data_IF_471498774003
#
_entry.id   IF_471498774003
#
_cell.length_a   1.000
_cell.length_b   1.000
_cell.length_c   1.000
_cell.angle_alpha   90.00
_cell.angle_beta   90.00
_cell.angle_gamma   90.00
#
_symmetry.space_group_name_H-M   'P 1'
#
loop_
_entity.id
_entity.type
_entity.pdbx_description
1 polymer ?
#
# COMPACT_ATOMS: atom_id res chain seq x y z
N UNK A 1 12.66 -6.65 7.80
CA UNK A 1 11.89 -7.34 8.80
C UNK A 1 10.48 -6.95 7.54
N UNK A 2 9.25 -7.82 7.49
CA UNK A 2 8.84 -7.80 6.51
C UNK A 2 7.30 -7.27 7.92
N UNK A 3 6.88 -6.48 7.47
CA UNK A 3 5.82 -5.67 8.61
C UNK A 3 4.19 -5.50 7.61
N UNK A 4 4.29 -6.30 6.58
CA UNK A 4 3.08 -6.91 5.72
C UNK A 4 2.46 -7.68 6.60
N UNK A 5 1.28 -8.28 5.99
CA UNK A 5 0.56 -9.14 6.65
C UNK A 5 0.58 -10.89 5.53
N UNK A 6 1.50 -10.97 4.86
CA UNK A 6 2.02 -11.99 3.97
C UNK A 6 3.11 -12.16 3.78
N UNK A 7 4.01 -13.24 4.11
CA UNK A 7 5.20 -13.44 3.26
C UNK A 7 5.49 -12.88 1.91
N UNK A 8 6.72 -12.11 1.54
CA UNK A 8 6.99 -11.90 0.63
C UNK A 8 8.22 -12.52 -0.23
N UNK A 9 8.15 -12.83 -1.45
CA UNK A 9 9.41 -13.50 -2.04
C UNK A 9 9.86 -12.51 -2.46
N UNK A 10 10.97 -12.39 -2.81
CA UNK A 10 11.96 -12.00 -3.79
C UNK A 10 12.70 -12.66 -4.50
N UNK A 11 12.65 -12.07 -5.97
CA UNK A 11 13.32 -13.33 -7.14
C UNK A 11 13.79 -12.45 -8.01
N UNK A 12 14.59 -13.03 -8.64
CA UNK A 12 15.76 -12.61 -9.44
C UNK A 12 15.81 -13.49 -11.02
N UNK A 13 16.28 -13.17 -11.90
CA UNK A 13 15.72 -13.70 -12.67
C UNK A 13 16.00 -15.71 -13.29
N UNK A 14 17.08 -16.18 -12.36
CA UNK A 14 16.83 -17.54 -12.50
C UNK A 14 15.60 -17.76 -11.65
N UNK A 15 14.80 -17.24 -10.76
CA UNK A 15 13.46 -17.73 -9.77
C UNK A 15 13.62 -16.98 -8.19
N UNK A 16 12.57 -17.53 -7.47
CA UNK A 16 12.09 -17.00 -6.79
C UNK A 16 13.95 -17.25 -5.46
N UNK A 17 14.71 -16.08 -4.89
CA UNK A 17 15.72 -16.25 -4.38
C UNK A 17 15.64 -16.41 -2.89
N UNK A 18 14.58 -15.82 -2.33
CA UNK A 18 14.39 -15.83 -0.82
C UNK A 18 12.78 -15.06 -0.84
N UNK A 19 12.37 -15.83 0.34
CA UNK A 19 11.49 -15.70 1.46
C UNK A 19 11.12 -15.19 2.50
N UNK A 20 10.74 -13.75 2.34
CA UNK A 20 10.88 -13.01 4.04
C UNK A 20 9.50 -12.98 4.19
N UNK A 21 9.16 -14.35 5.49
CA UNK A 21 8.16 -14.15 6.31
C UNK A 21 7.30 -13.11 7.17
N UNK A 22 5.77 -13.10 6.97
CA UNK A 22 5.77 -12.00 8.07
C UNK A 22 6.15 -11.90 9.27
N UNK A 23 6.39 -11.02 9.71
CA UNK A 23 7.14 -10.76 11.40
C UNK A 23 6.16 -9.78 11.98
N UNK A 24 5.69 -10.69 13.37
CA UNK A 24 4.64 -9.70 14.44
C UNK A 24 3.61 -9.66 13.66
N UNK A 25 2.89 -8.68 14.34
CA UNK A 25 1.57 -7.77 13.98
C UNK A 25 1.85 -7.20 12.68
N UNK A 26 1.14 -6.89 11.56
CA UNK A 26 1.70 -6.50 10.38
C UNK A 26 1.05 -4.68 10.60
N UNK A 27 2.00 -4.04 10.25
CA UNK A 27 1.83 -2.63 10.41
C UNK A 27 0.54 -2.26 9.36
N UNK A 28 -0.09 -1.03 10.49
CA UNK A 28 -1.80 -0.86 9.61
C UNK A 28 -1.30 0.73 9.97
N UNK A 29 -1.55 1.67 8.96
CA UNK A 29 -2.12 2.64 9.14
C UNK A 29 -3.75 3.13 9.21
N UNK A 30 -4.40 3.83 10.32
CA UNK A 30 -5.77 4.04 10.02
C UNK A 30 -5.63 5.37 9.36
N UNK A 31 -6.81 5.48 8.55
CA UNK A 31 -7.14 7.04 7.73
C UNK A 31 -8.73 6.98 7.81
N UNK A 32 -8.86 8.67 8.43
CA UNK A 32 -10.33 9.12 8.23
C UNK A 32 -10.55 9.31 7.06
N UNK A 33 -11.75 9.01 6.46
CA UNK A 33 -12.33 9.05 5.25
C UNK A 33 -13.42 9.88 5.14
N UNK A 34 -13.51 11.47 4.49
CA UNK A 34 -14.04 12.12 4.94
C UNK A 34 -15.23 12.60 3.54
N UNK A 35 -16.71 12.22 3.42
CA UNK A 35 -17.29 12.50 2.01
C UNK A 35 -17.17 14.32 1.60
N UNK A 36 -17.05 14.30 0.49
CA UNK A 36 -16.60 15.57 0.02
C UNK A 36 -17.30 16.18 -1.06
N UNK A 37 -18.65 15.49 -1.14
CA UNK A 37 -19.57 15.53 -1.70
C UNK A 37 -20.14 14.28 -2.96
N UNK A 38 -20.69 14.43 -4.01
CA UNK A 38 -20.87 13.60 -4.86
C UNK A 38 -20.21 14.21 -6.39
N UNK A 39 -19.77 13.21 -7.01
CA UNK A 39 -19.20 13.44 -8.34
C UNK A 39 -20.45 12.92 -9.20
N UNK A 40 -20.76 13.44 -10.49
CA UNK A 40 -22.03 13.17 -11.29
C UNK A 40 -21.25 13.39 -13.13
N UNK A 41 -21.48 12.08 -13.08
CA UNK A 41 -20.78 11.58 -14.37
C UNK A 41 -21.76 11.58 -15.61
N UNK A 42 -22.03 12.45 -16.30
CA UNK A 42 -22.82 12.46 -17.39
C UNK A 42 -22.23 11.89 -18.89
N UNK A 43 -23.32 11.14 -18.87
CA UNK A 43 -22.87 9.97 -19.91
C UNK A 43 -23.16 10.07 -21.48
N UNK A 44 -22.28 11.27 -22.20
CA UNK A 44 -23.11 11.63 -23.20
C UNK A 44 -22.56 11.30 -24.50
N UNK A 45 -23.36 10.15 -24.63
CA UNK A 45 -23.74 9.71 -25.80
C UNK A 45 -25.40 8.66 -26.36
N UNK A 46 -25.80 10.06 -27.11
CA UNK A 46 -27.19 9.93 -27.35
C UNK A 46 -27.88 9.91 -26.76
N UNK A 47 -29.01 10.75 -26.71
CA UNK A 47 -30.34 10.87 -26.43
C UNK A 47 -30.86 10.77 -24.95
N UNK A 48 -30.23 10.12 -24.78
CA UNK A 48 -30.54 9.56 -22.91
C UNK A 48 -28.93 9.93 -22.25
N UNK A 49 -29.35 11.08 -21.36
CA UNK A 49 -28.98 11.57 -20.31
C UNK A 49 -29.17 10.64 -19.02
N UNK A 50 -28.32 9.97 -18.69
CA UNK A 50 -28.63 9.22 -17.19
C UNK A 50 -27.20 9.57 -16.72
N UNK A 51 -28.24 10.91 -15.18
CA UNK A 51 -26.32 11.63 -14.33
C UNK A 51 -26.39 10.63 -13.58
N UNK A 52 -25.27 9.49 -13.71
CA UNK A 52 -25.05 9.11 -12.36
C UNK A 52 -24.22 9.96 -10.98
N UNK A 53 -24.97 9.82 -9.93
CA UNK A 53 -23.94 10.14 -8.34
C UNK A 53 -23.26 8.98 -7.96
N UNK A 54 -21.77 9.24 -7.98
CA UNK A 54 -21.17 8.56 -7.01
C UNK A 54 -20.47 9.61 -5.90
N UNK A 55 -20.52 9.30 -4.96
CA UNK A 55 -20.20 9.72 -3.77
C UNK A 55 -18.46 9.72 -3.75
N UNK A 56 -18.42 11.16 -3.72
CA UNK A 56 -16.37 11.21 -3.30
C UNK A 56 -15.94 11.53 -1.88
N UNK A 57 -15.39 10.34 -1.84
CA UNK A 57 -14.38 10.45 -0.67
C UNK A 57 -13.12 11.26 -0.53
N UNK A 58 -12.54 11.80 0.56
CA UNK A 58 -11.13 12.11 0.66
C UNK A 58 -9.99 11.51 1.55
N UNK A 59 -9.23 11.64 1.93
CA UNK A 59 -8.87 10.95 3.16
C UNK A 59 -8.08 12.14 3.59
N UNK A 60 -8.50 12.67 4.79
CA UNK A 60 -7.99 13.73 5.92
C UNK A 60 -6.74 13.49 6.19
N UNK A 61 -5.90 14.54 5.28
CA UNK A 61 -4.07 13.89 5.53
C UNK A 61 -3.59 14.98 7.08
N UNK A 62 -4.57 16.08 7.34
CA UNK A 62 -3.78 17.17 8.11
C UNK A 62 -3.36 17.03 9.57
N UNK A 63 -3.85 15.88 9.99
CA UNK A 63 -3.84 15.49 11.20
C UNK A 63 -3.63 14.16 12.18
N UNK A 64 -3.68 13.13 11.23
CA UNK A 64 -4.03 11.98 12.06
C UNK A 64 -3.66 10.58 11.53
N UNK A 65 -2.84 10.27 10.61
CA UNK A 65 -2.79 9.07 10.26
C UNK A 65 -1.73 8.31 11.52
N UNK A 66 -2.36 7.54 11.81
CA UNK A 66 -1.82 6.60 13.62
C UNK A 66 -1.55 5.21 12.61
N UNK A 67 -0.52 5.35 12.66
CA UNK A 67 0.37 3.68 12.06
C UNK A 67 0.42 2.90 13.86
N UNK A 68 -0.30 2.33 13.46
CA UNK A 68 -0.04 0.85 14.86
C UNK A 68 0.69 -0.16 14.42
N UNK A 69 1.34 -0.64 15.08
CA UNK A 69 2.36 -1.95 15.02
C UNK A 69 3.32 -2.01 14.14
N UNK A 70 4.11 -0.72 13.84
CA UNK A 70 5.35 -0.30 13.08
C UNK A 70 6.30 -0.15 14.39
N UNK A 71 7.43 -1.07 14.01
CA UNK A 71 8.64 -1.12 15.01
C UNK A 71 8.99 0.16 14.67
N UNK A 72 9.55 0.54 16.38
CA UNK A 72 10.62 1.50 16.32
C UNK A 72 11.85 1.36 15.43
N UNK A 73 12.74 2.16 14.54
CA UNK A 73 13.91 1.77 14.18
C UNK A 73 14.92 0.84 14.68
N UNK A 74 15.54 0.30 14.72
CA UNK A 74 16.70 -0.56 15.02
C UNK A 74 17.65 -0.61 13.81
N UNK A 75 19.21 -0.32 14.64
CA UNK A 75 20.30 -0.11 13.57
C UNK A 75 20.59 -1.03 12.72
N UNK A 76 20.58 -0.97 11.31
CA UNK A 76 20.58 -1.86 10.18
C UNK A 76 19.66 -3.16 10.11
N UNK A 77 17.86 -2.49 10.48
CA UNK A 77 17.29 -3.21 10.58
C UNK A 77 16.42 -2.27 9.06
N UNK A 78 16.04 -2.40 8.09
CA UNK A 78 14.92 -2.37 7.07
C UNK A 78 13.87 -2.72 7.70
N UNK A 79 12.35 -2.33 6.89
CA UNK A 79 10.96 -2.33 7.28
C UNK A 79 10.49 -2.56 6.14
N UNK A 80 9.98 -3.81 5.71
CA UNK A 80 9.03 -4.13 4.42
C UNK A 80 7.45 -3.66 4.67
N UNK A 81 7.00 -2.66 4.41
CA UNK A 81 5.76 -2.00 4.47
C UNK A 81 4.34 -1.71 3.38
N UNK A 82 3.05 -1.59 3.26
CA UNK A 82 2.61 -1.17 2.22
C UNK A 82 3.10 0.57 2.32
N UNK A 83 2.80 1.13 1.43
CA UNK A 83 3.20 2.49 0.73
C UNK A 83 2.13 3.25 2.01
N UNK A 84 0.83 3.06 2.03
CA UNK A 84 0.16 3.55 3.05
C UNK A 84 0.55 4.09 4.42
N UNK A 85 1.71 2.99 4.90
CA UNK A 85 2.07 3.15 6.23
C UNK A 85 3.45 4.12 5.82
N UNK A 86 4.25 3.70 4.42
CA UNK A 86 5.46 4.76 4.44
C UNK A 86 4.60 6.19 4.45
N UNK A 87 3.89 5.96 3.38
CA UNK A 87 3.31 7.72 3.46
C UNK A 87 2.68 8.27 4.89
N UNK A 88 1.87 7.33 5.90
CA UNK A 88 1.70 7.76 6.91
C UNK A 88 2.89 8.25 7.48
N UNK A 89 4.16 7.76 7.59
CA UNK A 89 5.61 8.21 8.64
C UNK A 89 6.74 8.88 7.61
N UNK A 90 6.43 9.93 6.77
CA UNK A 90 7.28 10.51 6.01
C UNK A 90 9.03 10.57 6.60
N UNK A 91 8.98 10.80 8.17
CA UNK A 91 9.97 10.87 9.04
C UNK A 91 10.88 9.89 8.60
N UNK A 92 10.28 8.51 8.55
CA UNK A 92 10.71 7.12 8.43
C UNK A 92 11.95 7.01 7.15
N UNK A 93 13.09 6.61 7.65
CA UNK A 93 14.26 6.52 6.73
C UNK A 93 14.41 4.67 6.23
N UNK A 94 13.79 4.04 7.05
CA UNK A 94 14.31 3.15 6.82
C UNK A 94 13.31 1.62 6.58
N UNK A 95 12.28 2.42 6.43
CA UNK A 95 11.06 2.12 5.39
C UNK A 95 11.25 1.70 3.74
N UNK A 96 10.46 0.26 3.76
CA UNK A 96 10.98 -0.42 2.23
C UNK A 96 9.49 -0.44 1.64
N UNK A 97 9.59 -0.47 0.45
CA UNK A 97 8.12 -0.79 -0.30
C UNK A 97 8.65 -2.21 -0.91
N UNK A 98 7.57 -3.10 -1.80
CA UNK A 98 8.33 -3.64 -2.54
C UNK A 98 7.82 -3.22 -4.26
N UNK A 99 8.67 -3.23 -5.06
CA UNK A 99 9.05 -2.77 -6.41
C UNK A 99 8.89 -3.91 -7.33
N UNK A 100 8.63 -3.88 -8.45
CA UNK A 100 8.43 -4.77 -9.52
C UNK A 100 8.18 -5.56 -9.07
N UNK A 101 6.56 -5.99 -8.99
CA UNK A 101 5.43 -6.76 -8.24
C UNK A 101 5.68 -8.07 -9.03
N UNK A 102 6.18 -9.26 -8.62
CA UNK A 102 5.73 -10.32 -9.20
C UNK A 102 4.14 -11.30 -8.86
N UNK A 103 3.76 -11.76 -9.74
CA UNK A 103 2.32 -12.01 -9.98
C UNK A 103 2.43 -13.74 -10.42
N UNK A 104 1.40 -14.40 -9.49
CA UNK A 104 1.31 -16.11 -10.21
C UNK A 104 0.36 -15.79 -11.59
N UNK A 105 -0.23 -16.57 -12.25
CA UNK A 105 -1.46 -17.32 -12.73
C UNK A 105 -2.55 -16.87 -12.66
N UNK A 106 -2.96 -16.64 -11.40
CA UNK A 106 -4.33 -15.64 -10.77
C UNK A 106 -4.02 -14.47 -10.93
N UNK A 107 -3.19 -13.76 -11.20
CA UNK A 107 -2.55 -12.31 -10.97
C UNK A 107 -2.18 -11.90 -9.46
N UNK A 108 -2.69 -13.15 -8.42
CA UNK A 108 -2.05 -12.82 -6.85
C UNK A 108 -0.77 -11.90 -6.80
N UNK A 109 -0.26 -11.16 -6.23
CA UNK A 109 0.89 -10.72 -5.82
C UNK A 109 1.64 -11.87 -4.67
N UNK A 110 2.54 -12.45 -5.70
CA UNK A 110 3.82 -13.65 -4.50
C UNK A 110 5.14 -12.96 -4.91
N UNK A 111 5.66 -11.59 -4.81
CA UNK A 111 7.03 -11.16 -4.68
C UNK A 111 7.04 -10.04 -5.00
N UNK A 112 8.55 -9.80 -5.49
CA UNK A 112 8.83 -8.83 -6.07
C UNK A 112 10.43 -8.80 -6.56
N UNK A 113 10.87 -8.04 -7.71
CA UNK A 113 12.22 -8.51 -8.24
C UNK A 113 13.33 -6.62 -7.85
N UNK A 114 12.37 -5.83 -6.75
CA UNK A 114 13.41 -4.64 -5.71
C UNK A 114 12.43 -4.25 -4.94
N UNK A 115 13.24 -3.16 -4.38
CA UNK A 115 12.57 -2.85 -3.33
C UNK A 115 12.54 -1.44 -3.16
N UNK A 116 12.21 -0.46 -3.19
CA UNK A 116 12.06 0.77 -3.39
C UNK A 116 11.66 1.74 -1.88
N UNK A 117 12.40 2.81 -1.60
CA UNK A 117 11.70 4.04 -0.54
C UNK A 117 10.58 4.66 -0.93
N UNK A 118 10.36 5.15 0.12
CA UNK A 118 9.05 5.92 -0.07
C UNK A 118 8.91 6.82 -1.07
#
# INVERSE_FOLDING_TARGET
MNCTPHSIEIWGDDGRILEIEAEGAAARCRMDTRHLGDFTIGTGRTSEISDFSVPLFGIAKEMGMVTDNLPSPSNGTMYVVSKIVAAANPERDDLLLIWDTVRDEEGKVIGCRGLSLP
#
